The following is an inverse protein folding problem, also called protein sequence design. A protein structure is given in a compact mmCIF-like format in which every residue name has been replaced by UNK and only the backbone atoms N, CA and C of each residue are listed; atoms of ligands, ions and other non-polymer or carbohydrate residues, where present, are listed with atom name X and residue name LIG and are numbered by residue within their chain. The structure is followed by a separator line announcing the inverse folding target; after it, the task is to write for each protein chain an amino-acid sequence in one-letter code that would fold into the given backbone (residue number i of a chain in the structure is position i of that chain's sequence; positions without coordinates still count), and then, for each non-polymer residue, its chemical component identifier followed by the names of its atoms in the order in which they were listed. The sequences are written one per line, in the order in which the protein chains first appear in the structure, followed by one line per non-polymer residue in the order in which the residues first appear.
data_IF_224217214230
#
_entry.id   IF_224217214230
#
_cell.length_a   1.000
_cell.length_b   1.000
_cell.length_c   1.000
_cell.angle_alpha   90.00
_cell.angle_beta   90.00
_cell.angle_gamma   90.00
#
_symmetry.space_group_name_H-M   'P 1'
#
loop_
_entity.id
_entity.type
_entity.pdbx_description
1 polymer ?
#
# COMPACT_ATOMS: atom_id res chain seq x y z
N UNK A 1 -12.78 -10.21 21.88
CA UNK A 1 -12.81 -8.71 22.28
C UNK A 1 -11.61 -8.17 21.78
N UNK A 2 -11.11 -8.08 22.79
CA UNK A 2 -9.06 -7.33 22.93
C UNK A 2 -8.73 -7.49 21.29
N UNK A 3 -8.32 -8.92 21.03
CA UNK A 3 -7.40 -8.56 20.20
C UNK A 3 -7.69 -8.92 18.82
N UNK A 4 -9.05 -8.49 18.81
CA UNK A 4 -10.10 -7.63 17.47
C UNK A 4 -9.49 -5.94 17.26
N UNK A 5 -9.72 -5.74 18.76
CA UNK A 5 -9.93 -4.44 18.66
C UNK A 5 -8.40 -3.65 18.87
N UNK A 6 -6.79 -4.29 19.04
CA UNK A 6 -5.81 -4.60 18.91
C UNK A 6 -5.79 -4.56 17.53
N UNK A 7 -5.92 -4.91 16.95
CA UNK A 7 -5.79 -5.53 15.43
C UNK A 7 -6.37 -4.36 14.53
N UNK A 8 -7.56 -4.01 14.92
CA UNK A 8 -8.56 -2.98 13.88
C UNK A 8 -7.14 -1.44 14.39
N UNK A 9 -7.18 -1.21 15.05
CA UNK A 9 -6.25 -0.42 15.68
C UNK A 9 -5.22 -0.08 15.02
N UNK A 10 -3.92 -1.25 14.95
CA UNK A 10 -2.74 -1.83 14.47
C UNK A 10 -3.24 -1.60 12.89
N UNK A 11 -4.52 -2.32 12.50
CA UNK A 11 -4.54 -1.89 10.70
C UNK A 11 -5.21 -0.57 10.20
N UNK A 12 -5.65 -0.04 11.06
CA UNK A 12 -6.06 1.55 11.38
C UNK A 12 -4.42 2.39 10.84
N UNK A 13 -3.75 1.89 12.02
CA UNK A 13 -2.09 3.02 11.87
C UNK A 13 -1.46 2.50 11.17
N UNK A 14 -1.21 1.19 10.26
CA UNK A 14 -0.86 0.92 9.05
C UNK A 14 -0.82 2.05 8.11
N UNK A 15 -2.59 1.97 7.60
CA UNK A 15 -3.02 2.27 7.02
C UNK A 15 -3.37 3.46 6.41
N UNK A 16 -3.69 4.28 7.82
CA UNK A 16 -3.50 5.60 7.88
C UNK A 16 -2.09 6.11 7.63
N UNK A 17 -1.03 5.64 8.12
CA UNK A 17 0.38 6.28 7.66
C UNK A 17 0.65 5.73 6.12
N UNK A 18 -0.20 4.61 5.66
CA UNK A 18 -0.08 4.69 3.81
C UNK A 18 -0.40 5.90 3.54
N UNK A 19 -1.51 6.39 3.89
CA UNK A 19 -2.56 7.02 3.22
C UNK A 19 -1.81 8.62 3.50
N UNK A 20 -1.54 9.09 4.64
CA UNK A 20 -0.30 10.05 4.96
C UNK A 20 0.64 10.15 3.98
N UNK A 21 1.49 9.21 3.56
CA UNK A 21 2.40 8.95 2.76
C UNK A 21 2.17 9.31 1.34
N UNK A 22 1.09 8.52 0.48
CA UNK A 22 0.51 8.58 -0.30
C UNK A 22 0.10 10.05 -0.96
N UNK A 23 -0.95 10.51 0.21
CA UNK A 23 -1.21 12.04 0.02
C UNK A 23 0.16 13.03 -0.21
N UNK A 24 0.74 12.72 0.47
CA UNK A 24 2.37 13.97 0.26
C UNK A 24 3.08 13.57 -0.64
N UNK A 25 3.06 12.16 -1.41
CA UNK A 25 3.70 12.37 -2.58
C UNK A 25 2.96 12.08 -3.94
N UNK A 26 1.53 12.68 -3.68
CA UNK A 26 0.18 13.21 -4.85
C UNK A 26 0.14 13.96 -4.57
N UNK A 27 0.81 14.84 -3.80
CA UNK A 27 0.24 16.57 -3.81
C UNK A 27 0.64 17.93 -5.01
N UNK A 28 -0.08 18.88 -5.25
CA UNK A 28 0.04 19.28 -5.95
C UNK A 28 2.01 20.36 -5.46
N UNK A 29 2.16 19.80 -4.37
CA UNK A 29 3.66 20.29 -3.61
C UNK A 29 4.48 19.17 -3.39
N UNK A 30 4.71 18.07 -4.07
CA UNK A 30 5.58 17.48 -3.95
C UNK A 30 6.98 17.49 -4.38
N UNK A 31 7.73 18.28 -3.56
CA UNK A 31 8.91 19.11 -4.21
C UNK A 31 9.98 18.15 -4.58
N UNK A 32 10.31 19.27 -5.54
CA UNK A 32 10.95 18.46 -6.27
C UNK A 32 12.51 18.09 -5.50
N UNK A 33 12.78 18.79 -4.20
CA UNK A 33 13.72 18.43 -3.08
C UNK A 33 12.91 16.81 -2.26
N UNK A 34 12.00 16.27 -2.04
CA UNK A 34 11.97 15.18 -1.67
C UNK A 34 11.91 13.68 -2.90
N UNK A 35 11.49 14.11 -3.79
CA UNK A 35 11.85 13.61 -5.23
C UNK A 35 13.30 13.11 -5.16
N UNK A 36 13.88 14.04 -5.05
CA UNK A 36 15.02 14.25 -5.31
C UNK A 36 16.48 13.34 -4.33
N UNK A 37 15.87 13.44 -2.58
CA UNK A 37 15.96 12.78 -1.37
C UNK A 37 16.06 11.27 -1.77
N UNK A 38 14.47 11.07 -2.12
CA UNK A 38 14.34 9.66 -2.38
C UNK A 38 15.20 9.14 -3.81
N UNK A 39 15.37 10.03 -5.00
CA UNK A 39 16.38 9.05 -5.65
C UNK A 39 17.80 8.97 -4.91
N UNK A 40 18.06 9.99 -4.33
CA UNK A 40 19.49 9.58 -3.49
C UNK A 40 19.19 8.24 -2.71
N UNK A 41 18.57 8.33 -1.58
CA UNK A 41 18.63 7.01 -1.08
C UNK A 41 18.27 5.79 -1.79
N UNK A 42 17.61 5.56 -3.00
CA UNK A 42 17.60 4.84 -3.84
C UNK A 42 18.68 4.69 -4.61
N UNK A 43 19.85 5.41 -4.80
CA UNK A 43 20.97 5.27 -5.52
C UNK A 43 21.56 4.53 -4.39
N UNK A 44 21.70 4.89 -2.70
CA UNK A 44 22.65 4.45 -2.29
C UNK A 44 21.69 3.02 -1.93
N UNK A 45 20.94 2.89 -1.90
CA UNK A 45 20.30 1.30 -1.43
C UNK A 45 21.22 0.58 -2.69
N UNK A 46 21.03 0.97 -4.27
CA UNK A 46 21.55 0.33 -4.89
C UNK A 46 23.10 -0.02 -4.84
N UNK A 47 24.00 1.01 -4.48
CA UNK A 47 25.26 0.99 -3.80
C UNK A 47 25.73 -0.03 -2.95
N UNK A 48 25.11 -0.24 -1.83
CA UNK A 48 25.19 -1.23 -0.45
C UNK A 48 24.54 -2.52 -0.92
N UNK A 49 23.16 -3.03 -1.57
CA UNK A 49 22.68 -3.86 -1.84
C UNK A 49 22.52 -4.71 -3.61
N UNK A 50 22.09 -5.62 -4.10
CA UNK A 50 21.56 -5.85 -5.12
C UNK A 50 20.70 -5.83 -5.26
N UNK A 51 20.28 -5.64 -6.03
CA UNK A 51 18.68 -5.18 -6.84
C UNK A 51 17.78 -6.52 -6.79
N UNK A 52 18.38 -7.56 -6.30
CA UNK A 52 18.11 -8.87 -6.35
C UNK A 52 17.48 -9.17 -4.79
N UNK A 53 17.92 -8.66 -4.27
CA UNK A 53 17.87 -8.70 -2.12
C UNK A 53 16.94 -7.38 -2.19
N UNK A 54 17.05 -6.25 -2.98
CA UNK A 54 16.31 -5.82 -2.32
C UNK A 54 15.00 -5.83 -2.87
N UNK A 55 14.68 -6.00 -3.88
CA UNK A 55 13.38 -6.44 -4.82
C UNK A 55 12.76 -8.12 -3.74
N UNK A 56 13.52 -8.75 -3.22
CA UNK A 56 13.11 -10.19 -2.54
C UNK A 56 12.32 -9.51 -1.50
N UNK A 57 13.57 -8.51 -0.53
CA UNK A 57 13.04 -7.82 0.94
C UNK A 57 11.28 -6.84 0.62
N UNK A 58 11.26 -6.23 -0.59
CA UNK A 58 10.66 -5.45 -0.96
C UNK A 58 9.00 -6.21 -1.11
N UNK A 59 9.12 -7.54 -1.80
CA UNK A 59 8.24 -8.47 -2.10
C UNK A 59 7.81 -9.17 -0.97
N UNK A 60 8.41 -9.76 -0.07
CA UNK A 60 8.49 -10.03 1.68
C UNK A 60 7.52 -8.83 2.48
N UNK A 61 8.00 -7.64 2.24
CA UNK A 61 7.35 -6.56 3.20
C UNK A 61 5.96 -6.44 2.27
N UNK A 62 5.59 -7.04 1.02
CA UNK A 62 4.25 -6.56 0.54
C UNK A 62 3.26 -7.38 0.79
N UNK A 63 3.93 -8.91 0.40
CA UNK A 63 3.39 -10.27 0.88
C UNK A 63 2.79 -10.07 2.28
N UNK A 64 3.34 -9.68 3.24
CA UNK A 64 3.17 -9.37 4.61
C UNK A 64 1.87 -8.49 5.01
N UNK A 65 2.18 -6.88 4.41
CA UNK A 65 1.41 -6.27 4.51
C UNK A 65 -0.03 -6.33 3.78
N UNK A 66 0.14 -7.23 2.83
CA UNK A 66 -1.25 -7.82 1.77
C UNK A 66 -2.13 -8.95 2.56
N UNK A 67 -1.09 -9.91 3.59
CA UNK A 67 -1.81 -10.56 4.32
C UNK A 67 -2.26 -9.99 5.87
N UNK A 68 -2.01 -8.80 6.11
CA UNK A 68 -2.60 -7.87 7.18
C UNK A 68 -3.65 -7.63 6.45
N UNK A 69 -4.35 -6.58 5.17
CA UNK A 69 -4.44 -6.47 4.52
C UNK A 69 -5.77 -7.54 4.29
N UNK A 70 -5.69 -8.08 4.08
CA UNK A 70 -7.10 -9.47 3.79
C UNK A 70 -7.76 -9.83 5.08
N UNK A 71 -6.61 -9.78 6.06
CA UNK A 71 -7.06 -10.37 7.47
C UNK A 71 -8.19 -9.39 8.22
N UNK A 72 -7.71 -8.04 8.21
CA UNK A 72 -8.66 -6.82 8.00
C UNK A 72 -9.89 -6.78 7.18
N UNK A 73 -10.13 -7.04 6.19
CA UNK A 73 -11.32 -7.87 4.94
C UNK A 73 -12.40 -8.39 5.62
N UNK A 74 -11.92 -9.57 5.96
CA UNK A 74 -12.47 -11.22 6.35
C UNK A 74 -13.09 -10.43 8.10
N UNK A 75 -12.17 -9.46 8.64
CA UNK A 75 -12.64 -9.16 10.29
C UNK A 75 -13.96 -7.99 9.55
N UNK A 76 -14.07 -7.28 9.12
CA UNK A 76 -14.92 -6.55 8.34
C UNK A 76 -16.26 -6.73 7.89
N UNK A 77 -15.97 -7.90 6.83
CA UNK A 77 -16.98 -8.69 6.37
C UNK A 77 -17.34 -9.53 7.93
N UNK A 78 -16.63 -9.95 8.64
CA UNK A 78 -17.38 -10.85 9.60
C UNK A 78 -18.27 -10.04 10.88
N UNK A 79 -18.16 -8.82 10.98
CA UNK A 79 -17.97 -8.21 11.82
C UNK A 79 -19.11 -6.89 11.93
N UNK A 80 -18.38 -6.34 10.69
CA UNK A 80 -19.41 -4.66 10.59
C UNK A 80 -20.69 -4.72 9.99
N UNK A 81 -21.20 -5.51 9.49
CA UNK A 81 -22.90 -5.71 9.69
C UNK A 81 -23.11 -4.51 8.51
N UNK A 82 -21.89 -4.97 7.14
CA UNK A 82 -22.48 -3.79 6.25
C UNK A 82 -23.63 -3.74 5.72
N UNK A 83 -24.49 -3.06 5.22
CA UNK A 83 -25.88 -2.41 4.55
C UNK A 83 -25.60 -2.92 2.80
N UNK A 84 -26.38 -3.62 2.16
CA UNK A 84 -26.33 -3.52 0.51
C UNK A 84 -25.41 -2.68 0.22
N UNK A 85 -25.32 -1.70 0.06
CA UNK A 85 -24.73 -0.58 -0.37
C UNK A 85 -23.11 0.04 -0.07
N UNK A 86 -23.17 -0.57 1.50
CA UNK A 86 -21.34 -0.45 1.80
C UNK A 86 -20.98 -2.17 1.28
N UNK A 87 -21.60 -3.24 1.25
CA UNK A 87 -21.20 -3.93 0.68
C UNK A 87 -20.60 -3.78 -1.15
N UNK A 88 -21.12 -3.39 -1.62
CA UNK A 88 -20.65 -2.67 -2.77
C UNK A 88 -19.54 -2.48 -2.96
N UNK A 89 -19.52 -1.32 -1.95
CA UNK A 89 -18.19 -0.27 -1.81
C UNK A 89 -17.26 -1.16 -1.60
N UNK A 90 -17.20 -2.02 -0.56
CA UNK A 90 -16.46 -3.12 0.19
C UNK A 90 -15.98 -3.67 -0.95
N UNK A 91 -16.47 -4.39 -2.12
CA UNK A 91 -15.97 -5.20 -3.05
C UNK A 91 -15.36 -4.12 -3.64
N UNK A 92 -15.46 -3.29 -4.66
CA UNK A 92 -14.54 -2.34 -5.12
C UNK A 92 -13.31 -2.07 -4.18
N UNK A 93 -13.78 -1.38 -3.01
CA UNK A 93 -12.24 -1.47 -2.29
C UNK A 93 -11.42 -2.71 -2.26
N UNK A 94 -11.91 -3.63 -2.14
CA UNK A 94 -11.06 -5.43 -2.28
C UNK A 94 -10.29 -5.45 -4.00
N UNK A 95 -11.74 -5.14 -4.88
CA UNK A 95 -11.23 -5.20 -6.28
C UNK A 95 -10.07 -3.85 -6.44
N UNK A 96 -9.61 -3.07 -6.18
CA UNK A 96 -9.13 -1.86 -6.48
C UNK A 96 -7.66 -2.12 -5.28
N UNK A 97 -7.63 -2.73 -4.67
CA UNK A 97 -6.56 -3.58 -3.46
C UNK A 97 -5.88 -4.25 -4.42
N UNK A 98 -6.35 -5.41 -4.81
CA UNK A 98 -6.06 -6.94 -5.49
C UNK A 98 -5.46 -5.85 -6.99
N UNK A 99 -6.16 -5.26 -7.79
CA UNK A 99 -5.47 -4.37 -8.81
C UNK A 99 -4.29 -3.92 -8.58
N UNK A 100 -4.37 -3.20 -7.32
CA UNK A 100 -2.95 -2.57 -7.07
C UNK A 100 -1.81 -3.15 -6.31
N UNK A 101 -1.98 -4.43 -5.77
CA UNK A 101 -1.26 -5.47 -5.65
C UNK A 101 -0.69 -5.99 -7.02
N UNK A 102 -1.54 -6.60 -7.67
CA UNK A 102 -0.72 -6.98 -8.83
C UNK A 102 -0.13 -5.87 -9.71
N UNK A 103 -0.02 -4.97 -9.87
CA UNK A 103 0.87 -4.39 -10.34
C UNK A 103 1.89 -3.89 -9.63
N UNK A 104 1.88 -3.36 -8.39
CA UNK A 104 3.25 -3.68 -7.15
C UNK A 104 4.04 -4.76 -7.85
N UNK A 105 3.14 -6.19 -7.76
CA UNK A 105 4.14 -7.22 -7.98
C UNK A 105 4.93 -7.23 -9.25
N UNK A 106 4.20 -7.19 -10.52
CA UNK A 106 4.79 -7.42 -11.98
C UNK A 106 6.01 -6.17 -11.93
N UNK A 107 5.41 -4.90 -11.23
CA UNK A 107 6.87 -4.00 -11.24
C UNK A 107 8.09 -4.34 -10.12
N UNK A 108 7.75 -5.02 -9.19
CA UNK A 108 8.66 -5.31 -8.41
C UNK A 108 9.60 -6.64 -9.26
N UNK A 109 8.53 -7.38 -9.76
CA UNK A 109 9.33 -8.85 -11.01
C UNK A 109 9.98 -7.92 -11.47
N UNK A 110 9.53 -6.96 -12.29
CA UNK A 110 10.83 -6.40 -13.37
C UNK A 110 11.87 -5.81 -12.21
N UNK A 111 11.83 -5.30 -11.46
CA UNK A 111 12.76 -5.14 -10.49
C UNK A 111 13.92 -6.05 -9.94
N UNK A 112 13.66 -7.41 -9.82
CA UNK A 112 14.00 -8.18 -9.19
C UNK A 112 15.19 -8.93 -10.46
N UNK A 113 14.22 -8.86 -12.08
CA UNK A 113 14.80 -8.86 -13.26
C UNK A 113 16.18 -7.70 -13.88
N UNK A 114 15.98 -6.89 -13.24
CA UNK A 114 17.10 -5.76 -13.29
C UNK A 114 18.62 -6.18 -12.95
N UNK A 115 19.49 -5.89 -14.11
CA UNK A 115 20.84 -6.92 -13.94
C UNK A 115 21.41 -5.58 -13.90
N UNK A 116 21.79 -4.34 -14.82
CA UNK A 116 22.33 -3.18 -14.61
C UNK A 116 21.77 -1.94 -13.25
N UNK A 117 22.76 -1.85 -12.57
CA UNK A 117 22.29 -0.44 -11.94
C UNK A 117 21.12 0.48 -12.31
N UNK A 118 21.83 1.30 -13.30
CA UNK A 118 20.81 2.07 -14.31
C UNK A 118 19.46 1.51 -14.79
N UNK A 119 19.30 0.17 -14.92
CA UNK A 119 17.83 -0.52 -15.00
C UNK A 119 17.08 -0.56 -13.93
N UNK A 120 17.61 -0.75 -12.53
CA UNK A 120 17.27 -0.59 -11.53
C UNK A 120 16.61 0.90 -10.96
N UNK A 121 17.96 2.35 -11.12
CA UNK A 121 17.14 3.03 -11.14
C UNK A 121 15.80 3.44 -11.54
N UNK A 122 16.25 2.93 -13.05
CA UNK A 122 14.93 3.36 -14.32
C UNK A 122 13.52 2.58 -13.58
N UNK A 123 13.69 1.04 -13.00
CA UNK A 123 12.56 0.62 -12.20
C UNK A 123 12.24 1.22 -11.56
N UNK A 124 13.20 1.81 -10.67
CA UNK A 124 12.50 2.31 -9.38
C UNK A 124 11.80 3.32 -9.38
N UNK A 125 12.27 4.63 -10.46
CA UNK A 125 12.14 6.32 -10.95
C UNK A 125 10.97 5.79 -11.53
N UNK A 126 10.12 4.87 -11.98
CA UNK A 126 8.87 4.12 -12.50
C UNK A 126 7.59 4.50 -11.59
N UNK A 127 8.61 3.43 -10.30
CA UNK A 127 7.87 3.64 -9.02
C UNK A 127 7.18 4.63 -8.84
N UNK A 128 8.40 5.88 -8.44
CA UNK A 128 8.10 7.31 -7.80
C UNK A 128 7.28 8.07 -8.85
N UNK A 129 7.34 7.92 -10.33
CA UNK A 129 6.50 8.51 -11.12
C UNK A 129 5.31 8.01 -11.54
N UNK A 130 4.39 7.35 -10.73
CA UNK A 130 3.20 7.04 -10.98
C UNK A 130 2.45 7.85 -12.16
N UNK A 131 2.35 7.12 -13.38
CA UNK A 131 0.70 7.80 -13.95
C UNK A 131 -0.22 7.90 -13.33
N UNK A 132 -0.84 8.94 -13.54
CA UNK A 132 -1.87 9.56 -12.85
C UNK A 132 -3.51 8.65 -12.55
N UNK A 133 -3.39 8.01 -13.54
CA UNK A 133 -4.48 6.47 -13.18
C UNK A 133 -4.18 5.73 -12.50
N UNK A 134 -3.10 5.32 -11.78
CA UNK A 134 -2.44 4.37 -10.96
C UNK A 134 -2.43 4.54 -9.94
N UNK A 135 -1.77 6.21 -9.15
CA UNK A 135 -2.29 7.06 -8.17
C UNK A 135 -3.72 6.90 -7.41
N UNK A 136 -4.32 7.19 -8.95
CA UNK A 136 -6.16 7.19 -8.36
C UNK A 136 -6.59 5.84 -7.94
N UNK A 137 -6.35 4.78 -8.37
CA UNK A 137 -6.06 3.09 -8.37
C UNK A 137 -6.10 3.08 -6.64
N UNK A 138 -4.70 3.48 -6.14
CA UNK A 138 -3.57 3.66 -4.87
C UNK A 138 -4.71 4.03 -3.89
N UNK A 139 -5.11 5.38 -4.33
CA UNK A 139 -5.69 6.38 -3.38
C UNK A 139 -6.95 5.55 -3.15
N UNK A 140 -7.52 4.25 -4.04
CA UNK A 140 -9.06 4.06 -3.78
C UNK A 140 -8.74 3.06 -2.84
N UNK A 141 -7.93 2.09 -3.22
CA UNK A 141 -7.27 1.00 -2.50
C UNK A 141 -6.78 1.61 -0.90
N UNK A 142 -6.39 2.11 -0.92
CA UNK A 142 -5.66 2.88 0.12
C UNK A 142 -6.52 3.84 1.36
N UNK A 143 -7.16 5.17 0.69
CA UNK A 143 -8.68 5.37 1.38
C UNK A 143 -9.70 4.43 2.07
N UNK A 144 -9.94 3.76 1.09
CA UNK A 144 -10.87 2.51 0.98
C UNK A 144 -10.56 1.75 2.52
N UNK A 145 -9.20 0.90 2.55
CA UNK A 145 -8.80 0.03 3.91
C UNK A 145 -9.04 1.04 4.90
N UNK A 146 -8.56 2.24 4.98
CA UNK A 146 -8.55 3.24 6.11
C UNK A 146 -10.00 3.26 6.77
N UNK A 147 -10.91 3.66 5.57
CA UNK A 147 -12.57 4.19 6.00
C UNK A 147 -12.59 2.69 6.71
N UNK A 148 -12.68 1.27 6.17
CA UNK A 148 -13.25 0.20 6.72
C UNK A 148 -12.36 -0.55 7.76
N UNK A 149 -11.25 -0.06 7.85
CA UNK A 149 -9.77 0.17 9.36
C UNK A 149 -11.35 0.90 10.32
N UNK A 150 -11.42 2.38 10.24
CA UNK A 150 -12.14 3.02 10.89
C UNK A 150 -13.38 2.26 11.57
N UNK A 151 -14.51 1.97 10.40
CA UNK A 151 -15.60 1.25 10.66
C UNK A 151 -15.26 -0.57 11.40
N UNK A 152 -14.48 -0.75 11.61
CA UNK A 152 -14.11 -2.01 12.37
C UNK A 152 -13.49 -1.65 13.84
N UNK A 153 -13.20 -0.81 13.73
CA UNK A 153 -13.01 0.12 15.30
C UNK A 153 -14.03 0.67 16.00
N UNK A 154 -14.43 1.21 14.72
CA UNK A 154 -15.94 1.85 15.52
C UNK A 154 -16.79 0.28 16.36
N UNK A 155 -16.69 -0.56 15.19
CA UNK A 155 -17.40 -1.55 15.74
C UNK A 155 -17.14 -2.53 16.81
N UNK A 156 -16.00 -1.75 17.44
CA UNK A 156 -15.08 -3.10 18.81
C UNK A 156 -14.86 -1.75 19.64
N UNK A 157 -15.63 -0.96 19.52
CA UNK A 157 -15.73 0.04 20.72
C UNK A 157 -16.86 0.16 21.15
N UNK A 158 -18.31 0.39 20.15
CA UNK A 158 -19.77 0.75 20.77
C UNK A 158 -19.98 -0.76 20.87
N UNK A 159 -19.49 -2.02 20.49
CA UNK A 159 -20.64 -3.23 21.09
C UNK A 159 -19.90 -3.59 22.33
#
# INVERSE_FOLDING_TARGET
MLGIQCYAIFWLLISGYALQTLMAHTGPAADEEERQIWKDEMESMGKFMSAKSIGKTFLVMSVVLLLIDVMGFVLTYQYAELRPWQLVVFYLVAAALFIDSLVDFVRMRKLMRAKEPDEVVACMSQYVEGTSSWNSVALIAVGGKCLLAVVLVLWTVFR
#
